data_IF_591723124234
#
_entry.id   IF_591723124234
#
_cell.length_a   1.000
_cell.length_b   1.000
_cell.length_c   1.000
_cell.angle_alpha   90.00
_cell.angle_beta   90.00
_cell.angle_gamma   90.00
#
_symmetry.space_group_name_H-M   'P 1'
#
loop_
_entity.id
_entity.type
_entity.pdbx_description
1 polymer ?
#
# COMPACT_ATOMS: atom_id res chain seq x y z
N UNK A 1 5.98 -23.16 -9.54
CA UNK A 1 6.24 -22.75 -8.69
C UNK A 1 6.26 -21.39 -8.93
N UNK A 2 6.96 -20.80 -10.10
CA UNK A 2 6.94 -19.12 -10.41
C UNK A 2 5.66 -18.78 -11.56
N UNK A 3 4.89 -20.18 -11.94
CA UNK A 3 3.86 -19.38 -12.22
C UNK A 3 2.24 -19.32 -11.99
N UNK A 4 2.69 -19.18 -10.18
CA UNK A 4 2.03 -18.30 -9.76
C UNK A 4 2.17 -17.12 -8.78
N UNK A 5 3.07 -17.09 -9.68
CA UNK A 5 3.89 -15.13 -8.74
C UNK A 5 2.64 -14.53 -8.92
N UNK A 6 1.66 -13.75 -8.26
CA UNK A 6 1.34 -12.62 -8.45
C UNK A 6 1.67 -10.87 -8.19
N UNK A 7 2.73 -11.14 -7.82
CA UNK A 7 3.89 -9.96 -7.99
C UNK A 7 3.82 -9.37 -8.84
N UNK A 8 3.87 -9.48 -10.22
CA UNK A 8 3.68 -8.57 -11.38
C UNK A 8 2.29 -8.22 -11.73
N UNK A 9 1.57 -8.66 -11.28
CA UNK A 9 0.09 -8.33 -11.34
C UNK A 9 -0.47 -7.33 -10.00
N UNK A 10 0.15 -7.27 -9.00
CA UNK A 10 0.00 -6.83 -7.89
C UNK A 10 1.12 -5.84 -7.65
N UNK A 11 2.08 -5.36 -7.87
CA UNK A 11 2.75 -4.46 -8.19
C UNK A 11 2.42 -2.87 -9.14
N UNK A 12 1.64 -3.19 -9.86
CA UNK A 12 0.95 -2.31 -10.48
C UNK A 12 0.03 -0.93 -10.00
N UNK A 13 -0.46 -1.85 -9.06
CA UNK A 13 -1.96 -1.36 -7.92
C UNK A 13 -0.99 -1.21 -6.43
N UNK A 14 0.29 -0.71 -6.51
CA UNK A 14 0.93 -0.90 -5.30
C UNK A 14 2.27 0.58 -5.33
N UNK A 15 2.37 1.21 -4.77
CA UNK A 15 3.59 2.31 -4.20
C UNK A 15 4.71 1.21 -4.28
N UNK A 16 5.50 2.18 -5.31
CA UNK A 16 7.32 1.63 -5.20
C UNK A 16 7.74 0.99 -4.09
N UNK A 17 7.48 1.89 -3.10
CA UNK A 17 8.20 1.28 -1.77
C UNK A 17 7.33 0.48 -1.05
N UNK A 18 6.11 -0.46 -1.02
CA UNK A 18 5.46 -1.12 -1.03
C UNK A 18 5.67 -2.66 -1.70
N UNK A 19 6.58 -2.37 -2.85
CA UNK A 19 6.96 -3.55 -3.79
C UNK A 19 8.10 -4.03 -2.95
N UNK A 20 9.03 -3.32 -2.02
CA UNK A 20 10.16 -3.80 -1.74
C UNK A 20 10.28 -4.93 -1.07
N UNK A 21 9.30 -4.65 -0.07
CA UNK A 21 8.98 -6.18 1.10
C UNK A 21 8.65 -7.32 0.02
N UNK A 22 7.75 -7.57 -1.22
CA UNK A 22 7.63 -7.92 -1.73
C UNK A 22 8.61 -8.79 -2.49
N UNK A 23 9.33 -8.17 -3.15
CA UNK A 23 11.44 -8.21 -3.49
C UNK A 23 11.54 -9.13 -2.56
N UNK A 24 12.13 -8.14 -1.68
CA UNK A 24 12.69 -9.14 -0.43
C UNK A 24 12.36 -10.62 -0.09
N UNK A 25 10.59 -11.02 -0.12
CA UNK A 25 10.26 -11.84 0.27
C UNK A 25 10.10 -13.03 -0.88
N UNK A 26 10.23 -12.77 -2.17
CA UNK A 26 10.81 -13.39 -3.43
C UNK A 26 12.39 -13.74 -3.53
N UNK A 27 13.38 -12.68 -2.69
CA UNK A 27 14.73 -13.20 -2.47
C UNK A 27 14.88 -14.39 -1.70
N UNK A 28 13.97 -13.75 -0.54
CA UNK A 28 14.25 -15.22 0.75
C UNK A 28 13.61 -16.45 0.30
N UNK A 29 12.71 -16.48 -0.51
CA UNK A 29 11.90 -17.57 -1.13
C UNK A 29 12.92 -18.40 -2.47
N UNK A 30 13.68 -17.67 -2.79
CA UNK A 30 14.50 -18.19 -3.95
C UNK A 30 13.80 -18.83 -5.24
N UNK A 31 13.03 -18.06 -5.52
CA UNK A 31 11.78 -18.29 -6.46
C UNK A 31 12.47 -17.90 -8.21
N UNK A 32 14.04 -17.11 -7.65
CA UNK A 32 14.13 -16.26 -8.80
C UNK A 32 15.36 -16.49 -9.11
N UNK A 33 16.37 -16.07 -9.48
CA UNK A 33 17.66 -16.32 -9.57
C UNK A 33 17.94 -14.08 -8.46
N UNK A 34 18.58 -14.68 -8.13
CA UNK A 34 19.10 -13.33 -6.78
C UNK A 34 19.60 -11.76 -7.46
N UNK A 35 20.60 -12.18 -8.90
CA UNK A 35 20.97 -11.24 -9.83
C UNK A 35 19.48 -10.74 -10.73
N UNK A 36 18.87 -10.99 -10.93
CA UNK A 36 17.23 -10.57 -11.95
C UNK A 36 16.71 -9.60 -10.90
N UNK A 37 16.17 -9.94 -9.52
CA UNK A 37 15.46 -9.93 -8.36
C UNK A 37 16.26 -8.42 -8.17
N UNK A 38 18.25 -8.54 -7.60
CA UNK A 38 18.58 -7.33 -7.63
C UNK A 38 18.79 -6.50 -8.15
N UNK A 39 18.46 -6.99 -9.83
CA UNK A 39 18.35 -5.72 -10.71
C UNK A 39 17.13 -5.35 -11.44
N UNK A 40 15.82 -6.07 -10.66
CA UNK A 40 14.44 -5.01 -10.78
C UNK A 40 14.80 -4.04 -9.85
N UNK A 41 15.02 -4.47 -8.14
CA UNK A 41 15.06 -3.35 -7.38
C UNK A 41 15.98 -2.41 -7.76
N UNK A 42 17.28 -2.33 -8.40
CA UNK A 42 17.62 -1.59 -8.91
C UNK A 42 16.98 -0.56 -9.74
N UNK A 43 16.44 -1.08 -10.68
CA UNK A 43 15.50 -0.21 -11.56
C UNK A 43 13.98 0.51 -10.88
N UNK A 44 14.05 -0.28 -10.13
CA UNK A 44 12.50 0.49 -9.03
C UNK A 44 13.10 1.38 -8.06
N UNK A 45 14.66 1.53 -7.49
CA UNK A 45 15.11 2.40 -7.15
C UNK A 45 15.56 3.96 -7.68
N UNK A 46 16.08 3.26 -8.99
CA UNK A 46 16.08 4.49 -10.04
C UNK A 46 14.90 5.54 -10.25
N UNK A 47 13.95 5.33 -9.80
CA UNK A 47 12.90 6.27 -10.09
C UNK A 47 12.06 6.58 -8.77
N UNK A 48 13.22 6.50 -7.64
CA UNK A 48 13.08 6.75 -6.00
C UNK A 48 14.40 7.53 -5.81
N UNK A 49 13.96 8.37 -4.59
CA UNK A 49 15.08 9.39 -4.23
C UNK A 49 16.07 8.62 -2.92
N UNK A 50 16.01 7.29 -2.85
CA UNK A 50 16.61 6.20 -1.89
C UNK A 50 18.15 5.91 -2.62
N UNK A 51 18.97 6.53 -2.73
CA UNK A 51 20.11 6.53 -3.72
C UNK A 51 21.13 5.34 -2.90
N UNK A 52 21.44 5.82 -1.39
CA UNK A 52 22.16 5.34 -0.52
C UNK A 52 21.85 3.74 -0.35
N UNK A 53 20.30 3.19 -0.23
CA UNK A 53 20.57 2.09 -0.56
C UNK A 53 19.92 1.53 -1.86
N UNK A 54 19.72 2.38 -3.35
CA UNK A 54 20.78 1.48 -4.61
C UNK A 54 22.39 1.28 -4.64
N UNK A 55 22.46 1.98 -3.76
CA UNK A 55 24.38 2.08 -3.80
C UNK A 55 24.21 0.62 -3.29
N UNK A 56 24.16 0.60 -2.19
CA UNK A 56 24.27 -0.67 -1.86
C UNK A 56 23.95 -2.33 -2.39
N UNK A 57 22.99 -2.13 -2.78
CA UNK A 57 22.25 -2.91 -4.08
C UNK A 57 23.30 -3.55 -5.10
N UNK A 58 23.60 -2.38 -5.39
CA UNK A 58 24.73 -1.93 -6.67
C UNK A 58 25.80 -2.62 -6.34
N UNK A 59 26.56 -2.53 -5.06
CA UNK A 59 27.63 -3.22 -4.55
C UNK A 59 27.60 -4.58 -4.36
N UNK A 60 26.58 -4.78 -4.19
CA UNK A 60 26.22 -6.46 -3.52
C UNK A 60 25.90 -7.00 -4.89
N UNK A 61 25.67 -6.69 -5.92
CA UNK A 61 24.87 -7.18 -7.19
C UNK A 61 25.95 -7.57 -7.95
N UNK A 62 27.14 -6.57 -7.78
CA UNK A 62 28.53 -6.46 -8.83
C UNK A 62 29.69 -6.94 -8.12
N UNK A 63 29.41 -7.18 -6.50
CA UNK A 63 30.89 -7.87 -5.99
C UNK A 63 31.56 -6.24 -5.55
N UNK A 64 31.87 -4.92 -5.93
CA UNK A 64 32.47 -4.03 -6.13
C UNK A 64 32.08 -2.94 -5.32
N UNK A 65 33.10 -1.95 -4.80
CA UNK A 65 32.64 -1.18 -3.47
C UNK A 65 32.40 -0.11 -5.06
N UNK A 66 33.17 0.14 -5.89
CA UNK A 66 33.40 1.25 -6.71
C UNK A 66 31.62 1.63 -7.38
N UNK A 67 31.05 2.73 -6.43
CA UNK A 67 29.66 3.25 -7.78
C UNK A 67 29.60 3.76 -8.40
N UNK A 68 28.51 3.86 -9.52
CA UNK A 68 28.67 5.07 -10.55
C UNK A 68 28.68 6.49 -10.26
N UNK A 69 29.71 7.29 -10.51
CA UNK A 69 29.88 8.74 -10.73
C UNK A 69 28.21 9.26 -10.45
N UNK A 70 27.18 8.75 -11.85
CA UNK A 70 25.85 9.05 -11.14
C UNK A 70 25.05 9.33 -10.75
N UNK A 71 25.58 8.12 -9.76
CA UNK A 71 24.84 7.93 -8.52
C UNK A 71 25.19 9.00 -7.44
N UNK A 72 26.45 9.37 -7.48
CA UNK A 72 27.14 10.36 -6.47
C UNK A 72 26.43 11.57 -6.54
N UNK A 73 26.70 11.81 -8.07
CA UNK A 73 26.09 13.20 -8.41
C UNK A 73 24.50 13.12 -7.76
N UNK A 74 23.43 11.96 -8.43
CA UNK A 74 22.01 12.41 -7.76
C UNK A 74 22.32 12.17 -6.51
N UNK A 75 23.07 11.65 -5.45
CA UNK A 75 22.74 11.98 -4.04
C UNK A 75 23.12 13.17 -3.30
N UNK A 76 24.22 13.96 -3.73
CA UNK A 76 24.51 15.54 -3.79
C UNK A 76 23.00 16.38 -4.10
N UNK A 77 22.65 16.06 -5.44
CA UNK A 77 21.25 16.72 -6.03
C UNK A 77 20.08 16.23 -4.64
N UNK A 78 20.07 15.26 -4.26
CA UNK A 78 19.05 14.85 -3.46
C UNK A 78 18.93 15.61 -2.28
N UNK A 79 20.63 15.59 -1.75
CA UNK A 79 20.46 16.07 -0.16
C UNK A 79 19.93 17.62 -0.42
N UNK A 80 20.28 18.28 -1.74
CA UNK A 80 20.61 20.02 -1.38
C UNK A 80 19.04 20.24 -1.57
N UNK A 81 18.64 19.13 -2.40
CA UNK A 81 16.89 19.39 -2.90
C UNK A 81 16.38 19.07 -0.70
N UNK A 82 16.68 18.29 -0.37
CA UNK A 82 16.14 17.80 1.14
C UNK A 82 16.83 18.98 1.97
N UNK A 83 17.79 19.97 1.98
CA UNK A 83 18.14 21.16 2.45
C UNK A 83 16.99 22.65 2.28
N UNK A 84 16.92 22.69 1.09
CA UNK A 84 15.86 23.54 0.79
C UNK A 84 14.52 23.19 0.99
N UNK A 85 13.52 22.08 1.23
CA UNK A 85 12.65 22.00 1.26
C UNK A 85 12.70 22.14 3.00
N UNK A 86 13.46 21.38 3.57
CA UNK A 86 13.76 21.31 5.10
C UNK A 86 13.75 22.93 5.73
N UNK A 87 14.33 23.93 4.88
CA UNK A 87 14.35 25.10 5.08
C UNK A 87 12.95 25.84 5.13
N UNK A 88 12.80 25.39 3.97
CA UNK A 88 11.30 26.16 3.15
C UNK A 88 9.95 25.92 4.54
N UNK A 89 10.50 24.21 4.83
CA UNK A 89 9.38 24.21 5.76
C UNK A 89 9.69 24.13 7.72
N UNK A 90 10.53 24.28 7.75
CA UNK A 90 11.28 24.73 9.13
C UNK A 90 10.36 25.89 10.10
N UNK A 91 10.03 26.89 9.46
CA UNK A 91 9.14 27.71 10.32
C UNK A 91 7.88 26.97 10.79
N UNK A 92 7.02 26.38 9.92
CA UNK A 92 5.70 24.96 10.05
C UNK A 92 6.12 23.70 11.09
N UNK A 93 7.36 23.63 10.63
CA UNK A 93 7.86 22.49 12.07
C UNK A 93 7.83 23.37 13.71
N UNK A 94 8.72 24.30 12.75
CA UNK A 94 8.89 24.63 14.21
C UNK A 94 7.71 25.25 15.22
N UNK A 95 7.05 25.66 14.31
CA UNK A 95 5.40 25.88 14.93
C UNK A 95 4.86 24.64 15.41
N UNK A 96 4.85 23.62 14.82
CA UNK A 96 4.28 22.00 15.18
C UNK A 96 5.01 21.37 16.67
N UNK A 97 5.87 21.89 16.28
CA UNK A 97 7.29 21.66 17.63
C UNK A 97 6.12 22.25 18.74
N UNK A 98 5.97 23.33 18.51
CA UNK A 98 5.29 24.25 20.46
C UNK A 98 4.39 23.47 20.36
N UNK A 99 4.03 22.79 21.86
CA UNK A 99 2.97 21.92 22.10
C UNK A 99 1.76 23.06 22.78
N UNK A 100 1.84 24.68 23.17
CA UNK A 100 1.25 25.62 22.99
C UNK A 100 0.10 26.25 21.84
N UNK A 101 0.93 25.86 21.07
CA UNK A 101 0.55 26.54 19.30
C UNK A 101 -0.15 25.24 18.97
N UNK A 102 -0.24 24.23 19.33
CA UNK A 102 -0.51 23.25 18.67
C UNK A 102 -2.29 23.30 19.29
N UNK A 103 -2.55 23.32 20.46
CA UNK A 103 -3.53 23.28 21.06
C UNK A 103 -4.43 24.89 20.69
N UNK A 104 -3.73 25.49 20.44
CA UNK A 104 -4.56 27.37 19.54
C UNK A 104 -5.24 26.82 18.59
N UNK A 105 -4.67 25.70 18.03
CA UNK A 105 -5.83 24.77 16.47
C UNK A 105 -7.25 24.52 16.94
N UNK A 106 -8.14 24.94 16.21
CA UNK A 106 -9.87 24.83 16.36
C UNK A 106 -9.65 23.76 15.82
N UNK A 107 -10.89 23.01 15.98
CA UNK A 107 -11.75 22.21 14.46
C UNK A 107 -11.75 22.83 13.39
N UNK A 108 -12.02 24.43 13.42
CA UNK A 108 -12.44 25.52 11.79
C UNK A 108 -10.58 25.22 11.54
N UNK A 109 -10.89 24.62 10.13
CA UNK A 109 -9.62 24.81 9.22
C UNK A 109 -9.35 26.30 8.48
N UNK A 110 -10.34 27.23 8.76
CA UNK A 110 -10.36 28.40 7.56
C UNK A 110 -9.78 29.46 8.61
N UNK A 111 -9.69 29.15 10.18
CA UNK A 111 -9.58 30.11 11.01
C UNK A 111 -7.92 29.77 11.57
N UNK A 112 -8.04 28.50 11.15
CA UNK A 112 -6.54 28.10 11.64
C UNK A 112 -5.59 28.57 10.48
N UNK A 113 -5.87 28.73 8.87
CA UNK A 113 -5.29 29.09 8.27
C UNK A 113 -4.96 30.91 8.28
N UNK A 114 -6.05 31.59 8.73
CA UNK A 114 -6.07 32.85 8.69
C UNK A 114 -5.21 33.01 10.04
N UNK A 115 -5.17 32.12 11.27
CA UNK A 115 -4.29 32.68 12.46
C UNK A 115 -3.00 32.45 12.06
N UNK A 116 -2.78 31.30 11.56
CA UNK A 116 -1.26 31.23 11.09
C UNK A 116 -0.57 32.24 10.21
N UNK A 117 -1.45 32.42 9.25
CA UNK A 117 -1.29 33.73 8.25
C UNK A 117 -1.06 35.34 9.01
N UNK A 118 -1.62 35.30 9.93
CA UNK A 118 -1.85 36.83 10.26
C UNK A 118 -0.31 37.24 11.42
N UNK A 119 -0.01 35.62 12.82
CA UNK A 119 0.41 35.62 13.92
C UNK A 119 2.11 34.63 13.55
N UNK A 120 1.99 34.25 12.25
CA UNK A 120 3.24 33.43 12.07
C UNK A 120 3.98 33.93 10.78
N UNK A 121 2.83 34.25 9.75
CA UNK A 121 3.36 34.63 8.12
C UNK A 121 3.51 33.12 7.20
N UNK A 122 2.50 31.82 7.84
CA UNK A 122 2.37 30.93 7.84
C UNK A 122 1.81 31.05 6.74
N UNK A 123 1.56 31.05 5.23
CA UNK A 123 0.78 30.75 4.31
C UNK A 123 0.59 29.62 3.67
N UNK A 124 -0.33 29.67 2.47
CA UNK A 124 -0.71 28.15 1.84
C UNK A 124 0.58 27.50 1.67
N UNK A 125 1.64 28.57 0.89
CA UNK A 125 2.97 28.07 0.23
C UNK A 125 3.81 27.24 0.99
N UNK A 126 3.88 27.59 2.85
CA UNK A 126 4.51 26.75 3.42
C UNK A 126 3.98 25.49 4.01
N UNK A 127 2.64 25.41 3.94
CA UNK A 127 1.57 24.49 3.89
C UNK A 127 2.02 22.93 2.76
N UNK A 128 1.84 23.59 1.84
CA UNK A 128 2.43 22.62 0.74
C UNK A 128 4.10 22.53 0.06
N UNK A 129 4.50 23.30 0.86
CA UNK A 129 6.24 22.71 1.24
C UNK A 129 6.43 21.95 2.51
N UNK A 130 5.37 22.08 3.30
CA UNK A 130 5.82 20.71 4.55
C UNK A 130 5.03 19.20 3.65
N UNK A 131 4.27 19.47 2.62
CA UNK A 131 3.47 18.59 1.75
C UNK A 131 4.60 17.44 1.20
N UNK A 132 4.92 18.64 -0.03
CA UNK A 132 6.44 18.33 -0.86
C UNK A 132 7.82 17.76 0.12
N UNK A 133 7.68 18.49 1.32
CA UNK A 133 9.17 18.24 2.40
C UNK A 133 8.62 16.34 3.09
N UNK A 134 7.25 16.13 3.39
CA UNK A 134 6.60 14.90 3.67
C UNK A 134 6.60 13.83 2.15
N UNK A 135 6.56 14.10 1.32
CA UNK A 135 6.79 13.64 0.02
C UNK A 135 8.16 12.99 -0.18
N UNK A 136 9.05 14.17 0.06
CA UNK A 136 10.42 13.84 -0.24
C UNK A 136 11.17 12.79 0.68
N UNK A 137 10.65 12.83 2.06
CA UNK A 137 11.09 12.05 3.11
C UNK A 137 10.72 10.67 3.18
N UNK A 138 8.80 11.08 2.60
CA UNK A 138 8.83 9.60 2.01
C UNK A 138 9.64 8.69 0.60
N UNK A 139 10.19 9.81 0.30
CA UNK A 139 11.17 8.76 -1.48
C UNK A 139 12.58 9.03 -0.52
N UNK A 140 12.68 9.23 0.47
CA UNK A 140 14.32 9.16 0.81
C UNK A 140 14.34 8.06 2.36
N UNK A 141 12.59 6.80 2.08
CA UNK A 141 12.64 6.47 3.50
C UNK A 141 12.60 6.58 4.68
N UNK A 142 12.37 8.01 5.27
CA UNK A 142 12.03 8.23 6.30
C UNK A 142 10.09 8.17 6.72
N UNK A 143 9.59 7.50 6.48
CA UNK A 143 8.50 6.57 6.84
C UNK A 143 7.57 7.34 7.96
N UNK A 144 8.55 7.01 9.48
CA UNK A 144 8.08 7.98 10.53
C UNK A 144 7.83 9.62 10.38
N UNK A 145 8.78 9.72 10.58
CA UNK A 145 8.61 11.84 9.92
C UNK A 145 8.02 12.03 8.66
N UNK A 146 7.86 11.64 8.09
CA UNK A 146 6.49 11.43 6.95
C UNK A 146 5.20 11.25 7.34
N UNK A 147 4.75 10.18 8.12
CA UNK A 147 3.43 9.97 8.90
C UNK A 147 3.13 11.06 9.36
N UNK A 148 3.84 11.60 10.63
CA UNK A 148 3.21 12.75 11.51
C UNK A 148 3.37 14.20 10.39
N UNK A 149 4.36 14.24 9.34
CA UNK A 149 3.91 15.41 8.85
C UNK A 149 2.80 14.79 7.76
N UNK A 150 2.60 14.49 7.35
CA UNK A 150 1.09 13.63 6.81
C UNK A 150 0.24 14.15 7.18
N UNK A 151 0.23 13.70 8.78
CA UNK A 151 -0.71 13.93 9.60
C UNK A 151 -1.29 15.48 9.79
N UNK A 152 -0.08 16.04 10.35
CA UNK A 152 -0.03 17.56 10.87
C UNK A 152 -0.72 18.62 9.41
N UNK A 153 -0.14 18.11 8.07
CA UNK A 153 -0.53 18.26 6.95
C UNK A 153 -2.16 18.83 7.11
N UNK A 154 -2.91 17.35 6.87
CA UNK A 154 -4.24 17.01 6.86
C UNK A 154 -5.34 17.96 7.86
N UNK A 155 -4.64 17.93 9.21
CA UNK A 155 -5.56 18.69 10.10
C UNK A 155 -5.80 20.57 9.99
N UNK A 156 -4.61 20.35 9.07
CA UNK A 156 -4.54 22.08 8.31
C UNK A 156 -5.08 22.40 6.89
N UNK A 157 -5.32 21.23 6.14
CA UNK A 157 -5.29 21.28 4.69
C UNK A 157 -6.81 21.28 4.49
N UNK A 158 -7.37 22.33 3.70
CA UNK A 158 -8.87 22.33 3.38
C UNK A 158 -9.19 21.91 1.98
N UNK A 159 -8.14 21.35 1.00
CA UNK A 159 -8.25 21.21 0.17
C UNK A 159 -8.87 19.14 0.17
N UNK A 160 -9.51 18.73 -0.25
CA UNK A 160 -9.91 17.24 -0.24
C UNK A 160 -9.26 16.61 -0.99
N UNK A 161 -9.00 16.96 -2.39
CA UNK A 161 -7.92 15.49 -3.11
C UNK A 161 -6.23 15.43 -2.47
N UNK A 162 -5.69 16.77 -2.12
CA UNK A 162 -4.39 16.74 -1.39
C UNK A 162 -4.74 16.12 0.13
N UNK A 163 -5.82 16.22 0.59
CA UNK A 163 -5.94 15.54 1.88
C UNK A 163 -6.25 13.89 1.75
N UNK A 164 -6.94 13.29 0.43
CA UNK A 164 -6.90 11.64 0.07
C UNK A 164 -5.53 11.37 -0.29
N UNK A 165 -4.99 12.62 -1.14
CA UNK A 165 -3.44 11.85 -1.03
C UNK A 165 -2.20 11.92 -0.07
N UNK A 166 -2.35 12.71 0.75
CA UNK A 166 -1.44 12.58 1.93
C UNK A 166 -1.86 11.75 3.08
N UNK A 167 -3.65 10.69 2.77
CA UNK A 167 -4.14 9.85 3.71
C UNK A 167 -3.46 8.67 3.18
N UNK A 168 -3.42 8.54 1.90
CA UNK A 168 -2.85 7.77 0.90
C UNK A 168 -1.13 7.37 1.51
N UNK A 169 -0.45 8.64 1.63
CA UNK A 169 1.02 8.77 1.72
C UNK A 169 1.09 8.09 3.54
N UNK A 170 0.25 8.59 4.40
CA UNK A 170 0.06 8.19 5.54
C UNK A 170 0.06 6.41 5.87
N UNK A 171 -1.18 6.37 4.85
CA UNK A 171 -1.39 4.84 4.87
C UNK A 171 0.07 3.78 4.54
N UNK A 172 0.42 4.34 3.66
CA UNK A 172 2.05 3.91 2.77
C UNK A 172 2.67 3.98 3.72
N UNK A 173 3.32 4.73 4.51
CA UNK A 173 3.99 4.73 5.51
C UNK A 173 4.31 4.18 6.84
N UNK A 174 2.39 3.90 7.24
CA UNK A 174 2.38 3.46 8.21
C UNK A 174 2.75 1.23 8.10
N UNK A 175 2.28 1.19 6.86
CA UNK A 175 2.15 -0.24 6.43
C UNK A 175 3.87 -0.61 6.43
N UNK A 176 4.62 0.59 6.05
CA UNK A 176 6.35 0.55 5.69
C UNK A 176 6.99 0.04 7.18
N UNK A 177 5.83 0.77 8.42
CA UNK A 177 6.53 0.88 9.71
C UNK A 177 6.18 -0.24 10.37
N UNK A 178 5.64 -1.53 9.51
CA UNK A 178 4.54 -2.41 10.65
C UNK A 178 4.01 -1.89 11.48
N UNK A 179 2.91 -0.93 11.87
CA UNK A 179 2.37 -0.18 12.69
C UNK A 179 0.70 -0.58 12.16
N UNK A 180 0.23 -1.91 11.99
CA UNK A 180 -0.98 -2.42 11.59
C UNK A 180 -2.01 -1.73 12.43
N UNK A 181 -1.71 -1.68 13.54
CA UNK A 181 -3.48 -0.87 14.71
C UNK A 181 -3.65 0.27 13.51
N UNK A 182 -2.57 1.53 13.55
CA UNK A 182 -2.06 2.20 13.04
C UNK A 182 -3.29 2.53 11.48
N UNK A 183 -2.50 1.40 10.68
CA UNK A 183 -2.49 1.63 9.40
C UNK A 183 -4.35 1.06 9.23
N UNK A 184 -5.25 0.05 10.02
CA UNK A 184 -6.28 -0.44 9.86
C UNK A 184 -7.42 1.10 10.20
N UNK A 185 -6.91 1.71 10.96
CA UNK A 185 -7.47 3.40 11.33
C UNK A 185 -7.39 4.18 10.43
N UNK A 186 -6.56 4.33 9.42
CA UNK A 186 -6.53 5.09 8.29
C UNK A 186 -7.11 4.37 7.18
N UNK A 187 -6.93 2.95 7.04
CA UNK A 187 -7.79 2.26 6.17
C UNK A 187 -9.18 2.55 6.27
N UNK A 188 -9.81 2.44 7.17
CA UNK A 188 -11.36 2.29 7.32
C UNK A 188 -11.64 3.93 6.93
N UNK A 189 -10.88 4.59 7.90
CA UNK A 189 -11.38 6.82 7.11
C UNK A 189 -11.03 6.93 6.06
N UNK A 190 -9.62 6.40 4.90
CA UNK A 190 -9.75 5.86 3.64
C UNK A 190 -11.04 5.05 2.65
N UNK A 191 -11.44 4.33 3.08
CA UNK A 191 -13.00 3.56 3.11
C UNK A 191 -13.71 4.84 2.89
N UNK A 192 -14.37 5.23 3.77
CA UNK A 192 -15.16 5.96 4.26
C UNK A 192 -15.25 7.16 3.37
N UNK A 193 -13.70 7.67 3.17
CA UNK A 193 -13.73 9.29 2.05
C UNK A 193 -14.11 8.49 1.06
N UNK A 194 -13.75 7.21 0.46
CA UNK A 194 -14.09 6.49 -0.83
C UNK A 194 -14.96 6.25 -1.57
N UNK A 195 -16.01 5.90 -0.36
CA UNK A 195 -17.19 5.36 -0.49
C UNK A 195 -18.45 6.41 -0.31
N UNK A 196 -17.72 7.70 0.32
CA UNK A 196 -18.55 9.23 0.74
C UNK A 196 -18.42 9.95 -0.57
N UNK A 197 -17.02 10.10 -1.37
CA UNK A 197 -16.65 11.18 -2.21
C UNK A 197 -17.52 10.53 -3.56
N UNK A 198 -18.44 11.47 -4.57
CA UNK A 198 -18.99 11.07 -5.31
C UNK A 198 -17.65 11.58 -6.17
N UNK A 199 -16.89 10.43 -6.93
CA UNK A 199 -15.90 11.29 -7.97
C UNK A 199 -16.08 11.46 -9.46
N UNK A 200 -15.61 12.52 -9.89
CA UNK A 200 -15.71 13.13 -10.88
C UNK A 200 -15.47 12.04 -12.14
N UNK A 201 -15.52 10.52 -11.69
CA UNK A 201 -15.32 9.71 -13.14
C UNK A 201 -15.65 8.71 -12.09
N UNK A 202 -16.47 7.58 -12.44
CA UNK A 202 -16.65 6.23 -11.95
C UNK A 202 -15.16 5.09 -11.74
N UNK A 203 -14.83 5.63 -13.14
CA UNK A 203 -13.50 4.25 -13.26
C UNK A 203 -12.64 4.95 -12.08
N UNK A 204 -12.14 6.34 -11.86
CA UNK A 204 -10.82 6.14 -10.71
C UNK A 204 -11.82 6.07 -9.43
N UNK A 205 -12.93 5.83 -9.46
CA UNK A 205 -13.42 5.11 -7.98
C UNK A 205 -13.09 3.68 -8.05
N UNK A 206 -13.57 3.15 -9.03
CA UNK A 206 -13.09 1.52 -8.94
C UNK A 206 -11.66 1.82 -8.94
N UNK A 207 -10.90 2.06 -9.77
CA UNK A 207 -9.07 2.31 -9.33
C UNK A 207 -8.76 2.13 -7.59
N UNK A 208 -9.55 3.64 -7.56
CA UNK A 208 -9.25 3.61 -6.02
C UNK A 208 -9.52 2.14 -4.67
N UNK A 209 -10.46 1.67 -5.41
CA UNK A 209 -11.28 0.67 -4.43
C UNK A 209 -10.46 -0.50 -4.79
N UNK A 210 -9.93 -0.43 -5.80
CA UNK A 210 -8.68 -1.97 -6.35
C UNK A 210 -7.34 -1.65 -5.28
N UNK A 211 -7.07 -0.40 -5.55
CA UNK A 211 -5.79 0.24 -4.18
C UNK A 211 -6.03 -0.54 -2.88
N UNK A 212 -7.07 0.10 -2.92
CA UNK A 212 -7.54 -0.07 -1.23
C UNK A 212 -7.85 -1.62 -1.41
N UNK A 213 -8.01 -2.24 -2.29
CA UNK A 213 -8.19 -3.53 -1.84
C UNK A 213 -6.61 -4.64 -1.74
N UNK A 214 -5.97 -3.94 -2.71
CA UNK A 214 -4.54 -4.49 -2.48
C UNK A 214 -3.79 -4.08 -1.01
N UNK A 215 -3.59 -2.85 -0.85
CA UNK A 215 -3.14 -2.22 0.38
C UNK A 215 -4.00 -3.10 2.02
N UNK A 216 -4.36 -3.50 1.74
CA UNK A 216 -5.58 -3.91 2.60
C UNK A 216 -5.13 -5.53 2.80
N UNK A 217 -4.65 -6.19 1.88
CA UNK A 217 -4.07 -7.49 2.39
C UNK A 217 -3.01 -7.01 3.25
N UNK A 218 -2.32 -6.26 3.02
CA UNK A 218 -1.18 -6.38 3.90
C UNK A 218 -1.06 -6.49 5.62
N UNK A 219 -2.11 -5.50 5.52
CA UNK A 219 -2.51 -4.80 6.96
C UNK A 219 -3.43 -5.95 7.70
N UNK A 220 -4.40 -6.66 6.74
CA UNK A 220 -5.24 -7.62 7.13
C UNK A 220 -4.44 -9.07 7.32
N UNK A 221 -3.26 -9.43 6.33
CA UNK A 221 -2.91 -10.73 6.87
C UNK A 221 -1.98 -10.71 8.27
N UNK A 222 -1.54 -9.65 8.65
CA UNK A 222 -0.74 -9.46 9.70
C UNK A 222 -1.26 -9.16 10.81
N UNK A 223 -2.44 -7.99 10.91
CA UNK A 223 -3.39 -8.63 12.22
C UNK A 223 -4.50 -9.57 12.33
N UNK A 224 -4.39 -9.82 13.80
CA UNK A 224 -5.22 -10.95 14.72
C UNK A 224 -6.65 -11.08 14.35
N UNK A 225 -7.36 -9.63 14.15
CA UNK A 225 -8.59 -9.62 13.27
C UNK A 225 -8.91 -9.85 11.93
N UNK A 226 -7.87 -8.97 11.05
CA UNK A 226 -7.97 -8.53 9.82
C UNK A 226 -8.76 -10.37 9.00
N UNK A 227 -8.78 -10.90 9.06
CA UNK A 227 -9.14 -12.02 8.58
C UNK A 227 -10.31 -11.88 8.45
N UNK A 228 -11.30 -11.85 9.34
CA UNK A 228 -12.86 -11.23 9.36
C UNK A 228 -13.45 -10.02 8.61
N UNK A 229 -12.44 -8.94 9.07
CA UNK A 229 -12.53 -7.97 7.96
C UNK A 229 -12.23 -7.71 6.71
N UNK A 230 -11.24 -8.58 6.19
CA UNK A 230 -11.05 -8.66 4.69
C UNK A 230 -12.85 -9.45 4.07
N UNK A 231 -13.15 -10.42 5.08
CA UNK A 231 -14.43 -11.22 4.56
C UNK A 231 -15.84 -9.64 4.52
N UNK A 232 -15.25 -9.13 5.41
CA UNK A 232 -16.51 -7.81 5.66
C UNK A 232 -16.60 -7.20 4.36
N UNK A 233 -14.81 -6.47 4.14
CA UNK A 233 -14.92 -5.66 2.93
C UNK A 233 -14.88 -6.18 1.38
N UNK A 234 -14.36 -7.71 1.14
CA UNK A 234 -14.18 -7.13 -0.12
C UNK A 234 -16.03 -8.16 -0.78
N UNK A 235 -16.89 -8.63 0.15
CA UNK A 235 -18.14 -9.27 0.33
C UNK A 235 -18.88 -7.83 0.33
N UNK A 236 -18.80 -7.17 -0.14
CA UNK A 236 -19.59 -5.93 0.07
C UNK A 236 -19.84 -5.62 -1.43
N UNK A 237 -20.99 -5.51 -2.60
CA UNK A 237 -20.90 -5.41 -3.66
C UNK A 237 -20.29 -4.48 -4.31
N UNK A 238 -20.21 -3.41 -4.10
CA UNK A 238 -19.52 -2.07 -4.36
C UNK A 238 -17.96 -3.17 -4.72
N UNK A 239 -17.05 -3.57 -3.98
CA UNK A 239 -15.77 -4.24 -3.75
C UNK A 239 -15.62 -5.56 -4.84
N UNK A 240 -16.59 -6.50 -4.43
CA UNK A 240 -16.92 -7.37 -5.58
C UNK A 240 -16.99 -7.47 -7.46
N UNK A 241 -17.73 -6.45 -7.05
CA UNK A 241 -18.04 -5.67 -8.44
C UNK A 241 -16.28 -5.52 -9.00
N UNK A 242 -15.64 -4.83 -8.32
CA UNK A 242 -13.88 -4.16 -8.73
C UNK A 242 -13.52 -5.41 -8.72
N UNK A 243 -13.54 -6.38 -7.56
CA UNK A 243 -12.52 -7.45 -8.03
C UNK A 243 -13.20 -8.33 -9.72
N UNK A 244 -14.25 -8.42 -9.66
CA UNK A 244 -14.93 -9.25 -11.04
C UNK A 244 -14.37 -8.68 -12.52
N UNK A 245 -14.08 -7.49 -12.49
CA UNK A 245 -14.07 -6.53 -13.54
C UNK A 245 -12.87 -6.43 -13.86
N UNK A 246 -11.91 -6.00 -12.57
CA UNK A 246 -10.12 -5.74 -13.27
C UNK A 246 -9.12 -6.73 -12.02
N UNK A 247 -9.69 -6.83 -11.38
CA UNK A 247 -8.36 -8.12 -10.01
C UNK A 247 -9.15 -8.92 -9.28
N UNK A 248 -9.25 -10.23 -10.44
CA UNK A 248 -9.81 -11.53 -10.35
C UNK A 248 -8.70 -12.77 -9.21
N UNK A 249 -7.68 -12.12 -9.43
CA UNK A 249 -6.80 -12.99 -8.69
C UNK A 249 -6.85 -12.43 -7.27
N UNK A 250 -7.54 -11.17 -6.62
CA UNK A 250 -7.78 -11.06 -5.62
C UNK A 250 -8.75 -11.67 -5.02
N UNK A 251 -9.37 -12.63 -5.15
CA UNK A 251 -10.31 -14.39 -4.75
C UNK A 251 -9.41 -15.20 -4.34
N UNK A 252 -7.85 -15.32 -4.85
CA UNK A 252 -7.41 -16.09 -4.12
C UNK A 252 -7.12 -16.19 -2.62
N UNK A 253 -6.84 -14.87 -2.19
CA UNK A 253 -6.91 -14.01 -0.88
C UNK A 253 -8.00 -14.00 -0.09
N UNK A 254 -9.28 -14.26 -0.90
CA UNK A 254 -10.92 -14.13 -0.47
C UNK A 254 -11.21 -15.57 0.26
N UNK A 255 -10.54 -16.54 -0.64
CA UNK A 255 -10.81 -17.96 -0.53
C UNK A 255 -9.95 -18.51 1.09
N UNK A 256 -8.66 -18.17 0.45
CA UNK A 256 -8.00 -18.60 1.48
C UNK A 256 -8.30 -17.88 2.74
N UNK A 257 -8.88 -17.01 3.11
CA UNK A 257 -9.05 -16.25 4.16
C UNK A 257 -10.86 -17.10 4.77
N UNK A 258 -11.79 -17.63 4.00
CA UNK A 258 -12.57 -17.97 4.06
C UNK A 258 -12.78 -19.43 4.73
N UNK A 259 -11.25 -20.43 4.31
CA UNK A 259 -10.88 -21.78 4.55
C UNK A 259 -10.61 -21.27 5.75
N UNK A 260 -9.81 -20.70 6.02
CA UNK A 260 -9.05 -20.44 7.79
C UNK A 260 -10.61 -20.36 8.56
N UNK A 261 -10.92 -19.01 8.30
CA UNK A 261 -12.46 -18.53 8.83
C UNK A 261 -13.65 -19.40 8.77
N UNK A 262 -13.76 -20.63 10.00
CA UNK A 262 -15.05 -21.42 9.73
C UNK A 262 -16.18 -20.68 10.45
N UNK A 263 -15.93 -19.56 10.87
CA UNK A 263 -17.60 -19.22 11.61
C UNK A 263 -18.13 -17.96 10.62
N UNK A 264 -18.00 -18.29 8.84
CA UNK A 264 -18.74 -17.69 8.32
C UNK A 264 -19.29 -18.33 6.93
N UNK A 265 -20.10 -19.45 7.45
CA UNK A 265 -20.71 -20.81 6.54
C UNK A 265 -21.97 -20.05 5.74
N UNK A 266 -22.42 -19.01 6.00
CA UNK A 266 -23.56 -18.83 5.02
C UNK A 266 -23.05 -17.63 3.76
N UNK A 267 -21.89 -16.65 4.29
CA UNK A 267 -21.09 -15.67 3.26
C UNK A 267 -20.44 -16.49 2.30
N UNK A 268 -20.00 -18.12 2.39
CA UNK A 268 -19.42 -18.79 2.26
C UNK A 268 -20.06 -19.39 1.09
N UNK A 269 -21.32 -19.51 1.16
CA UNK A 269 -22.13 -20.45 -0.32
C UNK A 269 -22.59 -19.14 -1.10
N UNK A 270 -22.95 -18.00 -1.00
CA UNK A 270 -22.82 -16.71 -1.82
C UNK A 270 -21.14 -16.20 -2.61
N UNK A 271 -19.99 -16.66 -1.94
CA UNK A 271 -18.80 -16.79 -2.40
C UNK A 271 -18.18 -17.95 -3.53
N UNK A 272 -19.20 -18.96 -2.93
CA UNK A 272 -18.90 -20.29 -4.02
C UNK A 272 -19.47 -19.92 -5.25
N UNK A 273 -20.58 -19.21 -5.36
CA UNK A 273 -21.79 -18.95 -6.92
C UNK A 273 -20.40 -17.53 -7.35
N UNK A 274 -19.69 -16.69 -7.09
CA UNK A 274 -18.61 -16.01 -7.06
C UNK A 274 -17.65 -16.49 -8.09
N UNK A 275 -17.74 -17.68 -7.20
CA UNK A 275 -16.15 -18.52 -7.95
C UNK A 275 -16.62 -19.08 -9.25
N UNK A 276 -17.84 -19.54 -8.98
CA UNK A 276 -18.65 -20.40 -10.32
C UNK A 276 -18.17 -19.47 -11.61
N UNK A 277 -18.96 -17.89 -11.16
CA UNK A 277 -18.75 -17.32 -12.49
C UNK A 277 -17.51 -16.69 -12.76
N UNK A 278 -16.56 -17.12 -12.33
CA UNK A 278 -15.37 -16.46 -12.19
C UNK A 278 -14.59 -17.73 -12.81
N UNK A 279 -14.17 -18.44 -12.87
CA UNK A 279 -13.88 -20.02 -13.17
C UNK A 279 -13.05 -19.45 -14.83
N UNK A 280 -14.13 -19.09 -15.65
CA UNK A 280 -13.57 -18.74 -17.40
C UNK A 280 -12.17 -17.70 -16.96
N UNK A 281 -12.05 -16.57 -16.08
CA UNK A 281 -11.09 -15.76 -16.15
C UNK A 281 -9.81 -15.60 -15.25
N UNK A 282 -9.63 -16.71 -14.16
CA UNK A 282 -9.15 -16.76 -13.74
C UNK A 282 -8.75 -18.62 -13.32
N UNK A 283 -7.66 -19.21 -13.18
CA UNK A 283 -7.53 -20.19 -13.42
C UNK A 283 -6.20 -20.27 -12.44
N UNK A 284 -6.60 -20.96 -10.60
CA UNK A 284 -5.97 -20.42 -9.24
C UNK A 284 -6.18 -22.08 -8.85
N UNK A 285 -4.99 -23.24 -8.16
CA UNK A 285 -5.66 -24.02 -7.79
C UNK A 285 -6.35 -23.88 -6.30
N UNK A 286 -6.23 -23.11 -5.70
CA UNK A 286 -7.05 -22.52 -4.69
C UNK A 286 -8.50 -22.73 -5.08
N UNK A 287 -8.70 -21.50 -6.05
CA UNK A 287 -10.32 -21.52 -6.67
C UNK A 287 -10.92 -22.49 -6.88
N UNK A 288 -10.12 -23.52 -7.73
CA UNK A 288 -10.29 -24.76 -8.16
C UNK A 288 -10.30 -25.78 -7.37
N UNK A 289 -9.64 -25.72 -6.66
CA UNK A 289 -9.77 -26.46 -5.55
C UNK A 289 -11.53 -26.71 -4.54
N UNK A 290 -11.98 -25.81 -4.11
CA UNK A 290 -12.99 -25.34 -3.94
C UNK A 290 -14.36 -25.07 -5.07
N UNK A 291 -14.24 -25.08 -6.10
CA UNK A 291 -14.73 -25.36 -7.44
C UNK A 291 -15.21 -27.07 -7.43
N UNK A 292 -14.24 -27.40 -7.61
CA UNK A 292 -13.94 -29.57 -7.20
C UNK A 292 -14.65 -29.61 -6.23
N UNK A 293 -14.74 -29.18 -4.89
CA UNK A 293 -15.29 -29.60 -3.91
C UNK A 293 -17.17 -29.03 -3.65
N UNK A 294 -17.31 -28.20 -3.83
CA UNK A 294 -18.55 -27.58 -3.96
C UNK A 294 -19.48 -27.67 -5.19
N UNK A 295 -18.76 -27.81 -6.08
CA UNK A 295 -19.50 -27.24 -7.65
C UNK A 295 -19.90 -28.69 -8.07
N UNK A 296 -18.44 -29.59 -8.56
CA UNK A 296 -18.67 -30.73 -9.25
C UNK A 296 -18.49 -31.40 -8.39
N UNK A 297 -18.33 -31.61 -7.03
CA UNK A 297 -17.96 -33.00 -6.03
C UNK A 297 -17.13 -34.03 -6.25
N UNK A 298 -16.20 -33.55 -7.21
CA UNK A 298 -14.86 -34.40 -7.32
C UNK A 298 -14.05 -34.49 -6.72
N UNK A 299 -13.36 -35.41 -5.46
CA UNK A 299 -12.69 -35.43 -4.54
C UNK A 299 -11.39 -36.11 -4.91
N UNK A 300 -11.05 -36.24 -6.22
CA UNK A 300 -10.22 -37.01 -6.97
C UNK A 300 -9.61 -36.12 -7.53
N UNK A 301 -10.24 -35.31 -8.38
CA UNK A 301 -9.52 -33.79 -9.12
C UNK A 301 -9.43 -32.89 -7.76
N UNK A 302 -10.08 -33.13 -6.12
CA UNK A 302 -9.77 -32.18 -5.39
C UNK A 302 -8.54 -32.07 -4.59
N UNK A 303 -8.33 -33.85 -4.53
CA UNK A 303 -6.91 -34.21 -3.71
C UNK A 303 -5.82 -33.99 -4.48
N UNK A 304 -5.76 -34.02 -5.94
CA UNK A 304 -4.39 -34.06 -6.66
C UNK A 304 -4.22 -32.13 -6.63
N UNK A 305 -5.24 -30.93 -6.95
CA UNK A 305 -5.81 -30.01 -6.59
C UNK A 305 -4.95 -29.37 -5.22
N UNK A 306 -5.34 -30.30 -4.27
CA UNK A 306 -5.30 -29.89 -2.40
C UNK A 306 -3.13 -29.88 -2.53
N UNK A 307 -2.71 -30.72 -3.27
CA UNK A 307 -1.18 -30.28 -3.65
C UNK A 307 -0.40 -29.28 -4.39
N UNK A 308 -0.95 -29.65 -5.44
CA UNK A 308 -0.56 -27.80 -5.97
C UNK A 308 -0.97 -27.08 -5.09
N UNK A 309 -1.87 -26.90 -4.23
CA UNK A 309 -2.41 -25.36 -3.50
C UNK A 309 -1.19 -25.72 -1.56
N UNK A 310 -0.52 -27.05 -1.57
CA UNK A 310 0.30 -26.74 -0.82
C UNK A 310 1.58 -25.79 -1.07
N UNK A 311 1.79 -26.82 -2.80
CA UNK A 311 3.12 -25.71 -3.52
C UNK A 311 2.94 -24.01 -3.49
N UNK A 312 1.73 -23.77 -3.50
CA UNK A 312 1.25 -22.52 -3.72
C UNK A 312 0.94 -21.58 -2.20
N UNK A 313 0.67 -22.33 -1.64
CA UNK A 313 0.76 -22.18 -0.19
C UNK A 313 2.35 -21.61 0.57
N UNK A 314 3.14 -22.53 0.44
CA UNK A 314 4.39 -22.31 0.33
C UNK A 314 5.14 -21.26 0.08
N UNK A 315 5.03 -20.61 -1.23
CA UNK A 315 5.56 -19.27 -2.08
C UNK A 315 4.55 -18.23 -1.58
N UNK A 316 3.82 -17.55 -0.41
CA UNK A 316 2.99 -16.86 -0.49
C UNK A 316 2.63 -16.36 1.01
N UNK A 317 2.86 -17.29 1.93
CA UNK A 317 2.41 -17.25 3.43
C UNK A 317 3.88 -17.73 4.56
#
# INVERSE_FOLDING_TARGET
>A
MANYDLTPRIAPHLDRHLVFPLLEFLQEGQLYADEDILKAKIELLNNTNMVDYAMDIHKSLYHTEDVPQDMMERRVEVVARLKVLEEAAAPLVAFLQNPNAVQELRADKQYNLEMLNERYQIGPEQIEALYQYAKFQFECGNYSGAADYLYQYRSLCTNSDRSLSALWGKLAAEILMQNWDIALEELNRLKEIIDSKSFASPLNQVQSRIWLMHWSLFIFFNHDNGRTQIIDLFNQDKYLNAIQTSAPHLLRYLATSFIVNKRRRPQFKDFIKVIQQEQYSHEDPITEFLACIYVNYDFDAAQKKMKECEEVSSIFF
#
